data_IF_168695056004
#
_entry.id   IF_168695056004
#
_cell.length_a   1.000
_cell.length_b   1.000
_cell.length_c   1.000
_cell.angle_alpha   90.00
_cell.angle_beta   90.00
_cell.angle_gamma   90.00
#
_symmetry.space_group_name_H-M   'P 1'
#
loop_
_entity.id
_entity.type
_entity.pdbx_description
1 polymer ?
#
# COMPACT_ATOMS: atom_id res chain seq x y z
N UNK A 1 10.07 0.38 13.93
CA UNK A 1 9.51 -0.79 13.06
C UNK A 1 9.86 -0.43 11.88
N UNK A 2 10.49 -1.72 11.22
CA UNK A 2 10.91 -1.81 9.79
C UNK A 2 10.03 -2.40 8.64
N UNK A 3 10.09 -1.67 7.59
CA UNK A 3 9.10 -1.60 6.67
C UNK A 3 9.94 -2.32 5.17
N UNK A 4 9.31 -2.80 4.43
CA UNK A 4 9.77 -2.67 3.03
C UNK A 4 8.96 -1.24 2.08
N UNK A 5 10.01 -0.71 1.01
CA UNK A 5 9.29 0.41 0.57
C UNK A 5 10.01 0.83 -0.91
N UNK A 6 9.23 0.49 -2.25
CA UNK A 6 9.01 0.78 -3.22
C UNK A 6 8.49 2.30 -3.89
N UNK A 7 8.88 2.86 -4.41
CA UNK A 7 7.94 4.03 -4.96
C UNK A 7 7.90 3.65 -6.92
N UNK A 8 7.17 4.39 -7.10
CA UNK A 8 6.72 4.48 -8.37
C UNK A 8 5.82 5.63 -8.93
N UNK A 9 6.33 5.68 -10.24
CA UNK A 9 5.43 7.36 -10.62
C UNK A 9 4.25 6.93 -11.54
N UNK A 10 3.06 6.68 -10.96
CA UNK A 10 2.25 5.97 -12.18
C UNK A 10 1.04 6.97 -11.94
N UNK A 11 -0.13 6.46 -12.85
CA UNK A 11 -0.95 7.35 -13.28
C UNK A 11 -2.06 6.68 -12.84
N UNK A 12 -3.56 7.75 -12.49
CA UNK A 12 -4.46 7.18 -12.48
C UNK A 12 -5.14 5.87 -13.63
N UNK A 13 -5.63 4.80 -12.74
CA UNK A 13 -5.81 3.47 -12.98
C UNK A 13 -5.33 2.70 -13.59
N UNK A 14 -4.06 3.13 -13.25
CA UNK A 14 -3.04 1.72 -13.16
C UNK A 14 -3.24 1.09 -12.32
N UNK A 15 -2.90 0.66 -12.07
CA UNK A 15 -2.91 -0.80 -10.74
C UNK A 15 -1.64 -0.83 -9.97
N UNK A 16 -1.67 -0.85 -8.77
CA UNK A 16 -0.07 -1.66 -8.25
C UNK A 16 -0.68 -2.71 -7.24
N UNK A 17 0.37 -3.96 -7.39
CA UNK A 17 0.14 -5.23 -7.42
C UNK A 17 1.02 -5.64 -6.25
N UNK A 18 0.77 -5.92 -4.70
CA UNK A 18 1.82 -6.58 -4.21
C UNK A 18 1.69 -7.84 -3.52
N UNK A 19 2.38 -8.77 -3.78
CA UNK A 19 2.20 -10.29 -3.18
C UNK A 19 3.27 -9.98 -1.91
N UNK A 20 2.72 -10.76 -0.93
CA UNK A 20 3.33 -10.97 0.43
C UNK A 20 2.85 -12.44 0.58
N UNK A 21 3.99 -12.91 1.45
CA UNK A 21 4.13 -14.31 1.73
C UNK A 21 3.62 -14.18 3.14
N UNK A 22 3.06 -13.19 3.95
CA UNK A 22 2.79 -13.00 5.04
C UNK A 22 1.57 -12.23 5.37
N UNK A 23 0.32 -12.67 6.29
CA UNK A 23 -0.59 -11.26 7.10
C UNK A 23 -0.08 -9.84 7.57
N UNK A 24 0.21 -8.72 6.20
CA UNK A 24 0.92 -7.67 7.35
C UNK A 24 -0.43 -6.44 6.54
N UNK A 25 0.28 -5.54 7.12
CA UNK A 25 0.04 -3.86 6.81
C UNK A 25 0.55 -3.61 5.42
N UNK A 26 -0.05 -3.31 4.46
CA UNK A 26 0.35 -3.37 2.92
C UNK A 26 -0.20 -1.14 2.92
N UNK A 27 0.41 -0.43 3.13
CA UNK A 27 -0.06 0.77 2.48
C UNK A 27 0.45 1.94 1.30
N UNK A 28 -0.57 2.34 0.59
CA UNK A 28 0.31 3.38 -0.34
C UNK A 28 -0.13 4.72 -0.20
N UNK A 29 0.78 5.15 -0.55
CA UNK A 29 0.71 6.93 -0.01
C UNK A 29 1.27 7.93 -1.25
N UNK A 30 1.19 8.85 -0.94
CA UNK A 30 2.28 9.79 -1.95
C UNK A 30 3.57 10.00 -1.07
N UNK A 31 4.38 10.45 -2.06
CA UNK A 31 5.86 10.60 -1.83
C UNK A 31 5.86 11.70 -0.03
N UNK A 32 5.15 12.51 -0.63
CA UNK A 32 4.86 13.52 0.38
C UNK A 32 4.06 12.60 1.90
N UNK A 33 3.32 12.10 2.02
CA UNK A 33 2.85 11.26 2.78
C UNK A 33 3.71 10.19 3.57
N UNK A 34 4.41 9.68 2.64
CA UNK A 34 6.09 8.54 3.23
C UNK A 34 6.56 9.92 3.57
N UNK A 35 6.82 10.55 3.46
CA UNK A 35 8.32 11.41 4.67
C UNK A 35 7.31 11.64 6.00
N UNK A 36 6.60 12.00 5.47
CA UNK A 36 5.23 12.61 7.23
C UNK A 36 5.13 11.00 7.80
N UNK A 37 5.04 9.93 7.01
CA UNK A 37 4.84 8.24 7.84
C UNK A 37 6.81 7.97 8.13
N UNK A 38 7.74 8.53 7.49
CA UNK A 38 9.16 7.93 8.04
C UNK A 38 9.43 8.80 9.29
N UNK A 39 8.79 10.14 9.55
CA UNK A 39 8.71 10.56 10.45
C UNK A 39 7.76 10.65 11.96
N UNK A 40 7.24 10.07 11.65
CA UNK A 40 6.17 9.60 12.84
C UNK A 40 4.83 10.36 12.38
N UNK A 41 4.59 11.77 11.72
CA UNK A 41 3.99 12.30 11.42
C UNK A 41 2.49 11.66 11.24
N UNK A 42 1.24 12.31 11.07
CA UNK A 42 0.20 12.28 10.94
C UNK A 42 0.37 12.11 9.01
N UNK A 43 -0.13 10.85 8.78
CA UNK A 43 0.08 11.22 7.35
C UNK A 43 -1.36 10.68 6.19
N UNK A 44 -1.43 10.46 5.24
CA UNK A 44 -2.96 10.09 4.90
C UNK A 44 -2.20 8.37 3.83
N UNK A 45 -3.07 7.36 4.10
CA UNK A 45 -2.48 6.29 3.43
C UNK A 45 -3.79 5.77 2.71
N UNK A 46 -3.96 5.17 2.09
CA UNK A 46 -4.93 3.69 1.47
C UNK A 46 -4.32 2.03 1.73
N UNK A 47 -5.65 1.36 2.14
CA UNK A 47 -4.71 -0.20 2.80
C UNK A 47 -4.81 -0.25 4.28
N UNK A 48 -4.27 -1.28 4.54
CA UNK A 48 -4.01 -1.51 5.81
C UNK A 48 -3.37 -3.24 6.34
N UNK A 49 -4.48 -3.68 6.98
CA UNK A 49 -4.06 -5.28 7.07
C UNK A 49 -4.79 -6.01 5.92
N UNK A 50 -3.66 -7.11 5.18
CA UNK A 50 -4.28 -7.99 4.26
C UNK A 50 -3.21 -9.37 5.04
N UNK A 51 -4.65 -10.39 4.64
CA UNK A 51 -4.29 -11.97 5.06
C UNK A 51 -3.85 -12.49 3.71
N UNK A 52 -4.45 -11.75 2.46
CA UNK A 52 -4.35 -12.30 1.46
C UNK A 52 -3.71 -11.51 0.06
N UNK A 53 -3.12 -12.33 -0.47
CA UNK A 53 -1.98 -11.89 -1.98
C UNK A 53 -2.64 -12.56 -2.94
N UNK A 54 -2.57 -11.75 -3.84
CA UNK A 54 -1.91 -10.19 -4.11
C UNK A 54 -2.52 -9.28 -3.37
N UNK A 55 -2.27 -8.13 -2.87
CA UNK A 55 -3.34 -6.90 -2.45
C UNK A 55 -2.71 -6.07 -3.85
N UNK A 56 -4.18 -5.73 -4.47
CA UNK A 56 -4.20 -4.78 -5.74
C UNK A 56 -4.96 -3.57 -5.62
N UNK A 57 -4.23 -2.48 -5.70
CA UNK A 57 -4.80 -1.27 -5.44
C UNK A 57 -5.11 -0.09 -6.87
N UNK A 58 -6.35 0.17 -7.51
CA UNK A 58 -6.54 1.06 -8.50
C UNK A 58 -6.27 2.31 -7.84
N UNK A 59 -5.30 3.01 -8.42
CA UNK A 59 -4.60 4.28 -8.24
C UNK A 59 -5.69 5.28 -8.80
N UNK A 60 -6.33 6.41 -7.26
CA UNK A 60 -7.09 7.42 -7.69
C UNK A 60 -6.91 8.66 -8.62
N UNK A 61 -5.14 8.72 -8.93
CA UNK A 61 -4.97 9.79 -9.05
C UNK A 61 -3.82 10.09 -9.32
N UNK A 62 -3.06 10.56 -10.46
CA UNK A 62 -1.34 10.75 -10.88
C UNK A 62 -0.31 11.25 -9.79
N UNK A 63 0.58 10.77 -9.35
CA UNK A 63 1.43 10.70 -8.06
C UNK A 63 2.48 9.89 -8.65
N UNK A 64 3.38 10.53 -7.90
CA UNK A 64 4.77 9.40 -6.94
C UNK A 64 4.06 8.66 -5.86
N UNK A 65 3.72 7.15 -5.98
CA UNK A 65 3.33 6.53 -5.21
C UNK A 65 3.87 6.19 -4.62
N UNK A 66 4.08 6.06 -3.06
CA UNK A 66 5.25 5.07 -2.22
C UNK A 66 4.38 3.64 -1.71
N UNK A 67 4.88 2.96 -1.70
CA UNK A 67 4.14 1.41 -1.59
C UNK A 67 4.93 0.79 -0.19
N UNK A 68 4.24 0.54 1.08
CA UNK A 68 5.01 0.47 2.08
C UNK A 68 4.28 -1.05 2.57
N UNK A 69 5.22 -1.87 2.78
CA UNK A 69 4.89 -3.35 3.36
C UNK A 69 5.66 -3.49 4.86
N UNK A 70 4.54 -3.26 5.78
CA UNK A 70 5.60 -3.03 7.25
C UNK A 70 5.61 -4.84 7.36
N UNK A 71 6.55 -4.76 8.29
CA UNK A 71 7.53 -6.50 8.96
C UNK A 71 6.42 -5.91 10.25
N UNK A 72 5.73 -6.38 10.39
CA UNK A 72 5.06 -7.26 11.56
C UNK A 72 4.63 -5.69 12.82
N UNK A 73 5.09 -5.62 14.18
CA UNK A 73 5.16 -4.82 15.00
C UNK A 73 6.03 -4.55 15.72
N UNK A 74 6.50 -2.90 16.44
CA UNK A 74 7.37 -2.88 17.34
C UNK A 74 7.57 -4.02 17.98
N UNK A 75 6.03 -4.69 18.62
CA UNK A 75 6.36 -5.27 19.96
C UNK A 75 6.40 -7.12 19.05
N UNK A 76 6.00 -7.02 17.92
CA UNK A 76 6.27 -8.32 17.06
C UNK A 76 6.49 -8.15 15.55
N UNK A 77 7.84 -8.41 15.98
CA UNK A 77 8.60 -7.80 14.27
C UNK A 77 7.98 -9.34 13.69
N UNK A 78 7.85 -9.69 12.27
CA UNK A 78 7.86 -10.84 11.28
C UNK A 78 8.77 -10.48 9.87
N UNK A 79 8.79 -11.86 9.55
CA UNK A 79 9.98 -11.52 8.35
C UNK A 79 9.00 -11.73 6.97
N UNK A 80 9.05 -10.59 6.34
CA UNK A 80 7.66 -10.85 5.23
C UNK A 80 8.38 -10.58 4.04
N UNK A 81 8.46 -11.04 2.80
CA UNK A 81 8.63 -10.95 1.73
C UNK A 81 7.70 -10.40 0.69
N UNK A 82 8.09 -9.42 0.28
CA UNK A 82 6.80 -8.78 -1.06
C UNK A 82 7.83 -8.38 -2.02
N UNK A 83 6.99 -8.31 -2.98
CA UNK A 83 7.19 -8.08 -4.98
C UNK A 83 5.61 -7.25 -4.88
N UNK A 84 6.10 -5.90 -5.72
CA UNK A 84 5.33 -4.91 -6.19
C UNK A 84 5.88 -4.97 -7.78
N UNK A 85 4.38 -4.81 -8.37
CA UNK A 85 4.45 -4.27 -9.86
C UNK A 85 3.34 -3.48 -10.25
N UNK A 86 3.75 -2.38 -11.42
CA UNK A 86 2.64 -1.63 -12.04
C UNK A 86 1.75 -2.41 -13.38
N UNK A 87 -0.06 -2.72 -12.85
CA UNK A 87 -0.63 -2.93 -14.07
C UNK A 87 -0.77 -2.09 -15.02
N UNK A 88 -1.61 -2.55 -16.10
CA UNK A 88 -2.05 -1.67 -16.93
C UNK A 88 -3.88 -1.25 -16.59
N UNK A 89 -3.98 -0.07 -16.97
CA UNK A 89 -5.24 -0.06 -16.65
C UNK A 89 -6.65 -0.58 -17.22
N UNK A 90 -6.50 -1.35 -18.37
CA UNK A 90 -7.15 -2.11 -19.18
C UNK A 90 -7.58 -3.01 -18.29
N UNK A 91 -7.00 -3.68 -17.17
CA UNK A 91 -7.10 -4.88 -16.87
C UNK A 91 -8.23 -4.95 -16.27
N UNK A 92 -8.47 -6.21 -15.38
CA UNK A 92 -9.99 -6.89 -15.18
C UNK A 92 -9.56 -6.90 -13.86
N UNK A 93 -8.40 -6.57 -12.81
CA UNK A 93 -8.14 -6.65 -12.10
C UNK A 93 -9.45 -5.94 -10.66
N UNK A 94 -9.61 -6.54 -9.97
CA UNK A 94 -10.66 -6.03 -8.76
C UNK A 94 -9.95 -5.14 -7.80
N UNK A 95 -10.46 -4.09 -7.53
CA UNK A 95 -8.92 -3.57 -6.64
C UNK A 95 -9.61 -3.75 -5.11
N UNK A 96 -8.16 -4.07 -4.31
CA UNK A 96 -8.71 -4.71 -2.84
C UNK A 96 -8.99 -3.33 -1.87
N UNK A 97 -9.32 -2.08 -2.64
CA UNK A 97 -8.92 -1.26 -1.51
C UNK A 97 -10.13 -0.07 -2.46
N UNK A 98 -10.81 0.36 -1.89
CA UNK A 98 -12.16 1.13 -2.87
C UNK A 98 -11.53 2.76 -2.81
N UNK A 99 -11.39 3.30 -4.21
CA UNK A 99 -10.65 4.17 -4.79
C UNK A 99 -10.92 5.46 -3.97
N UNK A 100 -12.12 5.55 -3.77
CA UNK A 100 -12.97 6.61 -2.81
C UNK A 100 -12.91 6.84 -1.31
N UNK A 101 -12.03 5.70 -1.06
CA UNK A 101 -12.23 6.04 0.19
C UNK A 101 -11.38 6.81 1.07
N UNK A 102 -11.62 7.61 2.46
CA UNK A 102 -10.63 8.28 2.95
C UNK A 102 -9.57 7.30 3.49
N UNK A 103 -8.46 7.67 3.46
CA UNK A 103 -7.11 6.38 2.90
C UNK A 103 -6.81 6.39 4.30
N UNK A 104 -6.93 7.50 5.38
CA UNK A 104 -6.23 7.27 6.65
C UNK A 104 -7.06 6.48 7.76
N UNK A 105 -8.58 6.46 7.50
CA UNK A 105 -9.69 5.50 8.31
C UNK A 105 -10.17 4.72 7.54
N UNK A 106 -9.28 3.81 6.34
CA UNK A 106 -9.53 2.30 5.82
C UNK A 106 -8.86 1.35 6.53
N UNK A 107 -8.34 1.33 7.63
CA UNK A 107 -6.89 0.32 8.23
C UNK A 107 -7.56 -0.62 8.85
N UNK A 108 -8.48 -0.14 9.73
CA UNK A 108 -9.48 -1.32 10.62
C UNK A 108 -10.46 -1.93 10.21
N UNK A 109 -10.72 -2.07 8.53
CA UNK A 109 -11.70 -2.52 8.02
C UNK A 109 -11.59 -3.97 7.90
N UNK A 110 -10.24 -4.05 7.21
CA UNK A 110 -9.19 -5.60 6.46
C UNK A 110 -8.99 -6.03 7.73
#
# INVERSE_FOLDING_TARGET
MKFLHQQYQAKKKEILEVEIDQPTKVKFMSGLDFKKYKMGKTHKYFGGFFEESPVRFVLPYDSVWSVVVEKGTWKNPIEVNSSCRVLQPNRTAISSIAADAPAHVRKAIL
#
